data_IF_304908748327
#
_entry.id   IF_304908748327
#
_cell.length_a   1.000
_cell.length_b   1.000
_cell.length_c   1.000
_cell.angle_alpha   90.00
_cell.angle_beta   90.00
_cell.angle_gamma   90.00
#
_symmetry.space_group_name_H-M   'P 1'
#
loop_
_entity.id
_entity.type
_entity.pdbx_description
1 polymer ?
#
# COMPACT_ATOMS: atom_id res chain seq x y z
N UNK A 1 -27.43 -16.42 -9.44
CA UNK A 1 -26.14 -16.56 -9.74
C UNK A 1 -25.65 -15.24 -8.97
N UNK A 2 -24.99 -15.13 -8.00
CA UNK A 2 -24.37 -14.11 -7.61
C UNK A 2 -23.21 -14.07 -8.40
N UNK A 3 -23.11 -13.00 -8.98
CA UNK A 3 -21.69 -12.30 -9.43
C UNK A 3 -21.17 -12.03 -8.32
N UNK A 4 -20.62 -11.91 -7.09
CA UNK A 4 -20.24 -11.32 -6.07
C UNK A 4 -18.45 -10.83 -7.01
N UNK A 5 -18.93 -9.60 -7.77
CA UNK A 5 -18.22 -8.64 -8.09
C UNK A 5 -16.76 -8.53 -7.58
N UNK A 6 -16.03 -9.36 -8.21
CA UNK A 6 -14.31 -9.22 -7.28
C UNK A 6 -13.89 -7.86 -8.02
N UNK A 7 -14.27 -6.91 -6.92
CA UNK A 7 -13.33 -6.08 -6.81
C UNK A 7 -12.02 -5.93 -7.16
N UNK A 8 -11.58 -5.52 -8.15
CA UNK A 8 -10.02 -5.04 -9.25
C UNK A 8 -9.47 -4.08 -8.45
N UNK A 9 -8.26 -4.18 -8.52
CA UNK A 9 -7.43 -3.29 -7.44
C UNK A 9 -7.46 -2.08 -7.68
N UNK A 10 -7.96 -1.52 -8.86
CA UNK A 10 -8.00 -0.07 -9.46
C UNK A 10 -9.56 0.31 -8.34
N UNK A 11 -10.31 -0.38 -8.70
CA UNK A 11 -11.74 0.11 -8.07
C UNK A 11 -11.57 -0.26 -6.52
N UNK A 12 -10.90 -0.86 -5.30
CA UNK A 12 -11.02 -0.67 -4.62
C UNK A 12 -9.47 0.53 -3.55
N UNK A 13 -8.59 0.56 -4.41
CA UNK A 13 -7.47 1.51 -4.52
C UNK A 13 -8.11 3.00 -4.64
N UNK A 14 -8.97 2.97 -6.00
CA UNK A 14 -9.78 4.11 -6.33
C UNK A 14 -8.33 4.89 -7.33
N UNK A 15 -7.07 4.17 -7.85
CA UNK A 15 -6.73 5.30 -8.48
C UNK A 15 -6.51 4.18 -10.00
N UNK A 16 -5.77 4.69 -10.77
CA UNK A 16 -5.25 3.50 -11.82
C UNK A 16 -4.09 2.81 -11.56
N UNK A 17 -4.26 1.55 -12.51
CA UNK A 17 -3.17 0.90 -12.19
C UNK A 17 -2.89 -0.17 -13.46
N UNK A 18 -1.35 -0.43 -13.51
CA UNK A 18 -0.57 -0.85 -14.32
C UNK A 18 -0.48 -2.47 -14.03
N UNK A 19 -0.63 -2.99 -15.27
CA UNK A 19 0.22 -4.77 -14.44
C UNK A 19 1.64 -5.02 -14.71
N UNK A 20 1.90 -5.25 -13.24
CA UNK A 20 3.42 -5.63 -13.13
C UNK A 20 3.45 -6.87 -12.83
N UNK A 21 4.76 -7.90 -13.64
CA UNK A 21 5.10 -9.33 -13.04
C UNK A 21 5.98 -8.93 -11.96
N UNK A 22 5.38 -10.17 -10.97
CA UNK A 22 5.84 -10.27 -9.50
C UNK A 22 6.49 -11.67 -9.48
N UNK A 23 7.23 -12.10 -9.11
CA UNK A 23 7.72 -13.37 -8.00
C UNK A 23 7.38 -13.54 -6.60
N UNK A 24 6.97 -15.20 -6.94
CA UNK A 24 6.19 -15.42 -5.31
C UNK A 24 7.69 -15.94 -4.65
N UNK A 25 7.83 -15.54 -3.67
CA UNK A 25 9.14 -15.58 -2.91
C UNK A 25 8.78 -17.13 -1.90
N UNK A 26 7.69 -17.79 -2.07
CA UNK A 26 7.28 -19.10 -1.70
C UNK A 26 7.74 -19.94 -2.81
N UNK A 27 7.11 -19.85 -3.84
CA UNK A 27 7.29 -20.85 -5.07
C UNK A 27 8.05 -20.42 -6.55
N UNK A 28 8.55 -19.62 -6.05
CA UNK A 28 9.60 -18.74 -7.42
C UNK A 28 9.08 -18.34 -8.85
N UNK A 29 7.75 -18.79 -8.81
CA UNK A 29 6.84 -18.50 -9.78
C UNK A 29 6.50 -17.36 -9.78
N UNK A 30 6.52 -16.73 -11.71
CA UNK A 30 6.05 -15.20 -11.54
C UNK A 30 4.73 -15.03 -12.21
N UNK A 31 4.00 -14.09 -11.33
CA UNK A 31 2.43 -14.18 -11.76
C UNK A 31 2.03 -12.38 -11.82
N UNK A 32 1.17 -11.90 -12.86
CA UNK A 32 1.39 -10.68 -12.67
C UNK A 32 -0.33 -9.84 -11.67
N UNK A 33 -0.01 -8.94 -11.23
CA UNK A 33 -0.76 -7.99 -10.34
C UNK A 33 -1.10 -6.96 -10.80
N UNK A 34 -2.19 -6.36 -10.46
CA UNK A 34 -2.25 -4.38 -10.73
C UNK A 34 -2.07 -3.92 -9.71
N UNK A 35 -1.18 -3.15 -9.74
CA UNK A 35 -0.64 -2.20 -9.13
C UNK A 35 -0.61 -0.64 -9.19
N UNK A 36 -1.03 0.41 -8.76
CA UNK A 36 -0.53 1.99 -8.56
C UNK A 36 0.58 1.87 -8.44
N UNK A 37 1.67 2.28 -9.42
CA UNK A 37 3.20 2.34 -9.80
C UNK A 37 3.74 2.71 -8.99
N UNK A 38 2.80 4.69 -8.35
CA UNK A 38 3.30 5.10 -7.57
C UNK A 38 2.31 6.00 -6.77
N UNK A 39 1.96 6.05 -5.04
CA UNK A 39 1.05 6.88 -4.69
C UNK A 39 1.74 7.38 -3.43
N UNK A 40 1.46 8.62 -3.63
CA UNK A 40 1.83 9.58 -2.45
C UNK A 40 0.37 9.23 -1.37
N UNK A 41 0.85 9.17 0.05
CA UNK A 41 0.15 9.10 1.23
C UNK A 41 0.81 9.86 2.29
N UNK A 42 -0.69 9.95 3.10
CA UNK A 42 0.46 10.58 4.41
C UNK A 42 0.20 9.56 5.64
N UNK A 43 1.48 9.58 6.19
CA UNK A 43 1.30 8.89 7.64
C UNK A 43 0.83 9.23 8.73
N UNK A 44 -0.18 8.36 9.36
CA UNK A 44 -0.78 8.88 10.61
C UNK A 44 -0.21 8.70 11.90
N UNK A 45 1.16 7.97 11.81
CA UNK A 45 1.76 7.57 12.79
C UNK A 45 3.02 7.30 12.60
N UNK A 46 3.67 6.84 14.07
CA UNK A 46 5.03 5.66 13.09
C UNK A 46 4.93 4.36 12.45
N UNK A 47 6.32 3.90 11.82
CA UNK A 47 5.70 2.26 11.17
C UNK A 47 5.66 1.51 12.57
N UNK A 48 5.23 0.25 12.28
CA UNK A 48 5.07 -0.81 13.57
C UNK A 48 5.81 -1.86 12.53
N UNK A 49 6.80 -2.61 13.63
CA UNK A 49 7.57 -3.65 12.92
C UNK A 49 6.50 -5.31 12.81
N UNK A 50 6.33 -6.22 11.68
CA UNK A 50 5.73 -7.03 11.43
C UNK A 50 6.50 -7.94 11.09
N UNK A 51 6.95 -8.62 11.42
CA UNK A 51 8.20 -9.41 11.20
C UNK A 51 9.64 -8.68 11.01
N UNK A 52 9.59 -9.33 9.29
CA UNK A 52 10.70 -8.76 8.32
C UNK A 52 10.59 -7.73 7.61
N UNK A 53 8.79 -7.38 7.90
CA UNK A 53 8.23 -6.24 7.26
C UNK A 53 7.91 -5.27 8.19
N UNK A 54 7.54 -4.02 7.61
CA UNK A 54 7.20 -3.03 8.07
C UNK A 54 5.49 -2.70 7.82
N UNK A 55 4.64 -2.29 8.71
CA UNK A 55 3.20 -1.71 8.26
C UNK A 55 3.08 -0.03 8.71
N UNK A 56 2.66 0.66 7.88
CA UNK A 56 2.51 1.97 7.54
C UNK A 56 0.80 2.56 7.43
N UNK A 57 0.26 2.86 8.40
CA UNK A 57 -0.89 3.46 8.61
C UNK A 57 -0.72 4.97 8.18
N UNK A 58 -1.91 4.70 6.96
CA UNK A 58 -1.66 6.17 6.32
C UNK A 58 -3.10 6.29 5.79
N UNK A 59 -3.44 7.68 4.88
CA UNK A 59 -4.46 8.08 4.71
C UNK A 59 -4.37 8.99 3.26
N UNK A 60 -5.06 8.33 2.41
CA UNK A 60 -5.59 9.10 0.51
C UNK A 60 -6.52 10.12 0.95
N UNK A 61 -5.74 11.79 0.78
CA UNK A 61 -6.91 12.73 0.78
C UNK A 61 -7.82 12.68 -0.24
N UNK A 62 -7.08 12.17 -0.97
CA UNK A 62 -8.06 12.42 -2.50
C UNK A 62 -9.33 11.57 -2.84
N UNK A 63 -9.64 10.54 -1.97
CA UNK A 63 -10.43 9.38 -1.73
C UNK A 63 -10.91 9.27 -0.73
N UNK A 64 -10.37 10.27 0.44
CA UNK A 64 -11.16 9.89 1.98
C UNK A 64 -10.73 8.47 2.39
N UNK A 65 -9.63 7.33 2.12
CA UNK A 65 -9.09 6.33 2.23
C UNK A 65 -7.94 6.39 3.39
N UNK A 66 -8.49 4.85 4.38
CA UNK A 66 -7.19 4.84 4.95
C UNK A 66 -6.56 3.49 4.95
N UNK A 67 -5.50 3.23 4.66
CA UNK A 67 -4.83 1.77 4.87
C UNK A 67 -3.73 1.70 5.69
N UNK A 68 -3.49 0.20 5.63
CA UNK A 68 -2.51 -0.18 6.29
C UNK A 68 -1.30 -0.84 5.36
N UNK A 69 -0.43 -0.13 4.92
CA UNK A 69 0.20 -0.37 4.00
C UNK A 69 1.36 -1.20 3.82
N UNK A 70 1.84 -2.25 3.58
CA UNK A 70 2.79 -3.28 4.05
C UNK A 70 3.83 -3.26 2.78
N UNK A 71 5.26 -2.72 3.81
CA UNK A 71 6.67 -3.07 2.84
C UNK A 71 7.33 -4.11 3.36
N UNK A 72 8.49 -3.81 2.77
CA UNK A 72 9.63 -4.46 3.09
C UNK A 72 10.83 -3.55 4.13
N UNK A 73 11.21 -2.39 3.03
CA UNK A 73 11.64 -1.69 3.88
C UNK A 73 11.12 -0.38 4.89
N UNK A 74 12.22 -0.16 5.53
CA UNK A 74 11.81 0.64 6.69
C UNK A 74 12.25 2.24 6.28
N UNK A 75 11.36 3.45 6.41
CA UNK A 75 11.71 4.79 6.66
C UNK A 75 10.83 5.05 8.09
N UNK A 76 11.77 5.97 8.34
CA UNK A 76 11.28 6.92 9.56
C UNK A 76 9.81 8.01 9.57
N UNK A 77 8.83 7.00 9.43
CA UNK A 77 7.66 7.73 9.59
C UNK A 77 6.89 8.59 10.91
N UNK A 78 6.22 9.68 10.66
CA UNK A 78 5.55 10.65 11.68
C UNK A 78 4.33 10.57 11.29
N UNK A 79 3.54 11.56 12.30
CA UNK A 79 2.11 11.76 11.77
C UNK A 79 2.20 13.41 11.14
N UNK A 80 1.88 12.78 10.14
CA UNK A 80 1.93 14.20 8.82
C UNK A 80 3.17 13.69 7.63
N UNK A 81 3.85 12.84 7.58
CA UNK A 81 5.09 12.67 6.97
C UNK A 81 4.24 12.42 5.32
N UNK A 82 4.80 12.81 4.32
CA UNK A 82 4.69 12.45 2.96
C UNK A 82 5.42 10.94 2.58
N UNK A 83 4.74 9.81 2.30
CA UNK A 83 5.19 8.46 1.85
C UNK A 83 5.22 8.33 0.43
N UNK A 84 5.44 8.23 -0.27
CA UNK A 84 5.40 8.06 -1.11
C UNK A 84 6.06 6.20 -1.65
N UNK A 85 4.80 5.50 -1.78
CA UNK A 85 4.51 3.69 -1.94
C UNK A 85 4.73 3.65 -3.63
N UNK A 86 5.58 2.77 -3.72
CA UNK A 86 6.08 1.75 -5.14
C UNK A 86 4.94 0.41 -5.00
N UNK A 87 4.89 0.41 -6.64
CA UNK A 87 4.13 -0.39 -6.99
C UNK A 87 3.04 -1.03 -5.90
N UNK A 88 1.79 -0.26 -5.43
CA UNK A 88 0.99 -0.28 -4.30
C UNK A 88 0.16 -0.98 -4.85
N UNK A 89 -0.24 -2.21 -4.29
CA UNK A 89 -1.77 -3.45 -4.39
C UNK A 89 -2.22 -3.88 -3.43
N UNK A 90 -3.63 -4.28 -3.73
CA UNK A 90 -4.41 -4.87 -2.68
C UNK A 90 -5.00 -6.62 -3.12
N UNK A 91 -5.16 -6.69 -2.20
CA UNK A 91 -5.87 -8.11 -2.28
C UNK A 91 -7.38 -8.18 -0.92
N UNK A 92 -8.37 -9.19 -1.33
CA UNK A 92 -9.30 -9.47 -0.77
C UNK A 92 -9.51 -10.77 0.07
N UNK A 93 -9.31 -10.93 1.16
CA UNK A 93 -9.42 -12.22 2.03
C UNK A 93 -10.82 -12.45 1.51
N UNK A 94 -11.04 -13.97 2.09
CA UNK A 94 -12.27 -14.87 2.28
C UNK A 94 -13.39 -14.01 3.32
N UNK A 95 -12.44 -13.41 4.00
CA UNK A 95 -13.53 -12.83 5.57
C UNK A 95 -13.95 -11.34 5.01
N UNK A 96 -13.26 -10.73 4.02
CA UNK A 96 -13.97 -9.45 3.19
C UNK A 96 -12.84 -8.68 4.05
N UNK A 97 -11.60 -8.87 4.84
CA UNK A 97 -10.58 -7.16 4.66
C UNK A 97 -9.60 -7.33 3.59
N UNK A 98 -9.58 -6.18 3.51
CA UNK A 98 -8.68 -6.34 2.83
C UNK A 98 -7.45 -5.97 2.84
N UNK A 99 -6.38 -6.54 2.01
CA UNK A 99 -4.67 -6.68 2.59
C UNK A 99 -4.12 -5.04 1.66
N UNK A 100 -3.12 -4.35 2.35
CA UNK A 100 -2.80 -3.81 1.04
C UNK A 100 -0.43 -3.81 0.99
N UNK A 101 -0.12 -3.85 0.21
CA UNK A 101 1.19 -4.00 0.06
C UNK A 101 1.84 -3.42 -1.11
N UNK A 102 2.98 -3.02 -0.68
CA UNK A 102 3.89 -2.05 -1.65
C UNK A 102 5.59 -2.87 -1.65
N UNK A 103 6.04 -2.25 -3.10
CA UNK A 103 7.60 -2.54 -3.07
C UNK A 103 8.51 -2.25 -1.96
N UNK A 104 8.16 -0.80 -1.84
CA UNK A 104 9.00 0.24 -1.03
C UNK A 104 8.43 1.25 -0.85
N UNK A 105 8.71 2.21 0.40
CA UNK A 105 8.27 3.41 0.77
C UNK A 105 9.65 4.71 0.70
N UNK A 106 9.57 5.04 0.60
CA UNK A 106 10.17 6.87 0.82
C UNK A 106 9.39 7.92 0.97
N UNK A 107 10.75 8.34 1.61
CA UNK A 107 9.93 10.07 2.71
C UNK A 107 9.98 11.12 1.37
N UNK A 108 8.81 11.52 0.55
CA UNK A 108 8.89 12.70 -0.10
C UNK A 108 9.39 14.13 0.61
N UNK A 109 8.51 14.11 1.74
CA UNK A 109 8.46 15.43 2.89
C UNK A 109 8.40 15.13 3.91
N UNK A 110 9.51 15.57 5.08
CA UNK A 110 9.36 15.59 6.65
C UNK A 110 8.67 17.00 6.81
N UNK A 111 7.21 16.71 7.47
CA UNK A 111 6.58 18.15 7.63
C UNK A 111 7.40 18.18 8.84
N UNK A 112 8.85 19.58 8.68
CA UNK A 112 9.48 20.20 9.96
C UNK A 112 8.46 21.12 10.45
N UNK A 113 7.74 20.55 11.75
CA UNK A 113 7.00 21.35 12.44
C UNK A 113 8.07 22.48 12.84
N UNK A 114 7.78 23.71 12.46
CA UNK A 114 8.45 24.93 12.57
C UNK A 114 7.67 25.07 14.03
N UNK A 115 8.26 24.91 15.22
CA UNK A 115 7.45 25.17 16.16
C UNK A 115 8.53 26.90 16.51
#
# INVERSE_FOLDING_TARGET
MELFGIKTNGEILMHNTVKIQKTSEKTGNTYNVEAVPTLQLISIGKAIQDGESWKYSVVDKKYDLQYIVKTSNYVEAQFGTILEFKNIYCGVLQTGKVWVKADSVAIVIHQQRNA
#
